data_IF_919974738523
#
_entry.id   IF_919974738523
#
_cell.length_a   1.000
_cell.length_b   1.000
_cell.length_c   1.000
_cell.angle_alpha   90.00
_cell.angle_beta   90.00
_cell.angle_gamma   90.00
#
_symmetry.space_group_name_H-M   'P 1'
#
loop_
_entity.id
_entity.type
_entity.pdbx_description
1 polymer ?
#
# COMPACT_ATOMS: atom_id res chain seq x y z
N UNK A 1 14.53 -5.75 25.58
CA UNK A 1 14.29 -4.59 24.90
C UNK A 1 15.44 -5.14 23.44
N UNK A 2 14.85 -4.50 22.20
CA UNK A 2 15.81 -5.44 20.92
C UNK A 2 16.12 -4.16 20.64
N UNK A 3 16.10 -2.97 20.40
CA UNK A 3 16.48 -1.89 20.24
C UNK A 3 17.72 -1.60 20.76
N UNK A 4 19.12 -1.52 20.66
CA UNK A 4 20.21 -0.91 20.56
C UNK A 4 21.50 0.16 20.09
N UNK A 5 21.75 1.14 21.32
CA UNK A 5 22.38 1.83 20.39
C UNK A 5 24.01 1.44 19.89
N UNK A 6 24.31 1.80 18.57
CA UNK A 6 25.53 0.34 18.40
C UNK A 6 26.66 1.55 17.94
N UNK A 7 27.22 1.07 19.08
CA UNK A 7 28.89 1.69 18.88
C UNK A 7 29.66 1.27 18.01
N UNK A 8 29.53 -0.35 17.31
CA UNK A 8 30.64 -0.84 16.52
C UNK A 8 30.10 -1.95 15.90
N UNK A 9 29.68 -2.15 14.16
CA UNK A 9 29.04 -3.37 13.87
C UNK A 9 29.48 -4.70 14.24
N UNK A 10 28.48 -5.91 14.26
CA UNK A 10 28.66 -7.37 14.51
C UNK A 10 29.34 -7.37 13.53
N UNK A 11 30.27 -8.28 13.54
CA UNK A 11 31.79 -9.32 12.39
C UNK A 11 30.59 -9.43 11.59
N UNK A 12 29.72 -10.62 11.95
CA UNK A 12 28.25 -11.00 10.94
C UNK A 12 27.67 -10.38 10.46
N UNK A 13 27.63 -8.71 10.35
CA UNK A 13 26.57 -7.61 9.55
C UNK A 13 27.84 -7.02 8.65
N UNK A 14 28.28 -7.47 7.51
CA UNK A 14 29.56 -6.34 7.34
C UNK A 14 28.99 -5.27 5.89
N UNK A 15 28.10 -4.49 6.68
CA UNK A 15 27.79 -3.10 5.82
C UNK A 15 28.58 -2.24 5.78
N UNK A 16 28.98 -1.45 4.67
CA UNK A 16 29.62 -0.02 4.65
C UNK A 16 29.19 0.73 4.61
N UNK A 17 30.47 2.10 4.39
CA UNK A 17 29.84 3.39 4.30
C UNK A 17 29.47 3.78 3.10
N UNK A 18 29.46 2.83 2.05
CA UNK A 18 29.09 2.90 0.65
C UNK A 18 27.82 2.54 0.61
N UNK A 19 27.44 1.41 1.24
CA UNK A 19 26.52 0.73 0.87
C UNK A 19 25.21 1.85 1.74
N UNK A 20 25.31 2.14 2.79
CA UNK A 20 24.21 3.11 3.31
C UNK A 20 24.31 4.40 3.24
N UNK A 21 25.40 5.24 2.52
CA UNK A 21 25.46 6.56 2.51
C UNK A 21 25.58 6.84 1.04
N UNK A 22 24.19 6.71 -0.12
CA UNK A 22 24.68 7.40 -0.98
C UNK A 22 25.72 8.68 -1.79
N UNK A 23 26.46 8.06 -2.22
CA UNK A 23 27.29 9.50 -2.96
C UNK A 23 28.83 9.56 -1.75
N UNK A 24 28.81 9.16 -0.93
CA UNK A 24 30.18 9.28 -0.04
C UNK A 24 29.83 10.52 1.16
N UNK A 25 28.61 11.01 1.65
CA UNK A 25 27.86 12.03 2.00
C UNK A 25 28.15 11.38 4.10
N UNK A 26 28.44 10.42 4.36
CA UNK A 26 28.46 10.19 5.68
C UNK A 26 29.52 9.00 5.99
N UNK A 27 29.83 8.80 7.14
CA UNK A 27 30.54 7.53 7.95
C UNK A 27 29.74 6.78 8.63
N UNK A 28 29.79 5.58 8.97
CA UNK A 28 28.99 4.47 9.80
C UNK A 28 29.58 5.08 11.17
N UNK A 29 31.15 4.88 11.12
CA UNK A 29 31.90 5.48 12.22
C UNK A 29 31.61 6.32 13.00
N UNK A 30 31.68 8.01 12.17
CA UNK A 30 31.16 8.98 12.44
C UNK A 30 29.32 8.76 13.12
N UNK A 31 28.50 8.27 12.54
CA UNK A 31 27.20 8.17 13.20
C UNK A 31 26.90 7.50 14.11
N UNK A 32 27.52 6.70 14.44
CA UNK A 32 27.93 5.39 16.04
C UNK A 32 28.58 6.30 16.66
N UNK A 33 29.56 7.24 16.53
CA UNK A 33 30.54 7.81 17.51
C UNK A 33 29.19 9.21 18.19
N UNK A 34 28.45 9.85 17.38
CA UNK A 34 27.52 10.66 17.38
C UNK A 34 26.23 10.28 18.59
N UNK A 35 26.04 8.52 18.54
CA UNK A 35 24.75 8.01 18.89
C UNK A 35 23.69 8.28 17.97
N UNK A 36 23.77 8.17 16.90
CA UNK A 36 22.29 8.45 15.34
C UNK A 36 22.41 6.71 14.83
N UNK A 37 23.11 5.53 15.56
CA UNK A 37 23.15 4.24 14.59
C UNK A 37 22.68 3.41 15.77
N UNK A 38 21.38 2.36 15.45
CA UNK A 38 21.12 1.44 16.05
C UNK A 38 20.92 0.10 15.70
N UNK A 39 20.74 -1.03 16.04
CA UNK A 39 20.63 -1.93 15.75
C UNK A 39 19.73 -2.92 16.79
N UNK A 40 18.64 -3.85 15.98
CA UNK A 40 17.81 -4.58 16.45
C UNK A 40 18.52 -5.78 16.11
N UNK A 41 19.46 -7.02 16.54
CA UNK A 41 19.43 -8.60 16.75
C UNK A 41 18.68 -9.08 17.15
N UNK A 42 18.06 -9.86 16.17
CA UNK A 42 16.98 -10.90 16.73
C UNK A 42 18.09 -12.73 16.54
N UNK A 43 19.19 -12.41 16.95
CA UNK A 43 20.02 -13.84 16.88
C UNK A 43 18.85 -14.63 17.98
N UNK A 44 18.36 -14.59 19.19
CA UNK A 44 17.41 -15.30 19.58
C UNK A 44 16.47 -16.12 19.11
N UNK A 45 16.24 -15.50 17.76
CA UNK A 45 15.44 -16.63 16.15
C UNK A 45 16.32 -17.93 15.87
N UNK A 46 17.63 -17.23 15.84
CA UNK A 46 18.30 -18.19 14.68
C UNK A 46 18.29 -19.81 15.11
N UNK A 47 18.31 -20.54 14.67
CA UNK A 47 18.09 -22.04 14.21
C UNK A 47 16.59 -22.57 15.30
N UNK A 48 15.89 -21.83 15.19
CA UNK A 48 14.59 -21.93 15.77
C UNK A 48 13.46 -22.67 14.77
N UNK A 49 12.95 -23.82 14.69
CA UNK A 49 12.22 -24.84 14.05
C UNK A 49 11.20 -24.39 13.89
N UNK A 50 10.80 -23.57 12.69
CA UNK A 50 9.30 -22.98 12.07
C UNK A 50 7.75 -23.84 12.21
N UNK A 51 6.78 -23.93 12.54
CA UNK A 51 5.77 -24.69 12.66
C UNK A 51 5.56 -25.18 11.56
N UNK A 52 4.25 -25.99 11.02
CA UNK A 52 3.71 -26.82 10.35
C UNK A 52 2.32 -26.20 10.08
N UNK A 53 1.53 -25.30 9.40
CA UNK A 53 0.16 -25.22 9.79
C UNK A 53 -0.99 -25.35 8.42
N UNK A 54 -1.92 -26.49 8.45
CA UNK A 54 -2.53 -26.59 7.59
C UNK A 54 -1.38 -27.85 6.29
N UNK A 55 -0.51 -28.81 6.83
CA UNK A 55 0.45 -29.27 5.86
C UNK A 55 1.32 -28.18 5.18
N UNK A 56 1.30 -26.65 5.19
CA UNK A 56 1.93 -26.04 5.05
C UNK A 56 3.28 -25.50 5.78
N UNK A 57 4.51 -25.69 5.16
CA UNK A 57 5.31 -25.06 6.62
C UNK A 57 5.93 -23.24 6.20
N UNK A 58 5.72 -23.26 7.61
CA UNK A 58 6.21 -21.59 8.16
C UNK A 58 7.82 -21.55 8.17
N UNK A 59 8.07 -20.36 7.74
CA UNK A 59 9.28 -20.20 7.52
C UNK A 59 9.41 -18.56 9.13
N UNK A 60 10.72 -18.66 9.14
CA UNK A 60 11.23 -17.94 10.35
C UNK A 60 12.64 -17.28 10.05
N UNK A 61 12.48 -16.17 10.18
CA UNK A 61 14.62 -15.51 10.25
C UNK A 61 14.95 -14.69 11.67
N UNK A 62 16.00 -14.61 11.58
CA UNK A 62 16.50 -13.82 12.79
C UNK A 62 17.61 -12.75 11.94
N UNK A 63 16.58 -11.89 11.89
CA UNK A 63 17.40 -10.84 11.01
C UNK A 63 18.11 -9.82 11.89
N UNK A 64 19.43 -8.58 11.12
CA UNK A 64 19.99 -7.96 11.60
C UNK A 64 19.19 -6.69 10.84
N UNK A 65 18.78 -5.60 11.66
CA UNK A 65 18.12 -3.96 11.23
C UNK A 65 19.38 -2.80 11.54
N UNK A 66 19.81 -2.38 10.77
CA UNK A 66 20.53 -1.00 11.14
C UNK A 66 19.38 -0.15 10.69
N UNK A 67 19.33 0.60 11.90
CA UNK A 67 19.06 2.30 11.84
C UNK A 67 19.50 3.39 12.00
N UNK A 68 19.18 4.09 11.30
CA UNK A 68 19.72 5.33 11.52
C UNK A 68 18.59 6.90 11.95
N UNK A 69 19.28 7.27 12.92
CA UNK A 69 18.55 8.36 13.30
C UNK A 69 18.66 9.63 12.41
N UNK A 70 17.56 10.52 11.90
CA UNK A 70 17.82 11.32 11.53
C UNK A 70 18.34 12.55 11.71
N UNK A 71 17.78 14.35 11.13
CA UNK A 71 17.91 15.18 12.19
C UNK A 71 17.13 15.62 12.27
N UNK A 72 15.76 15.13 11.65
CA UNK A 72 13.99 15.02 12.49
C UNK A 72 13.89 14.42 13.49
N UNK A 73 14.90 13.71 14.45
CA UNK A 73 14.72 12.79 15.21
C UNK A 73 13.93 11.15 14.93
N UNK A 74 13.79 10.75 13.60
CA UNK A 74 13.52 9.82 13.09
C UNK A 74 14.07 9.03 12.71
N UNK A 75 13.74 7.11 13.51
CA UNK A 75 14.44 6.37 13.34
C UNK A 75 14.43 5.91 11.88
N UNK A 76 14.87 5.80 11.03
CA UNK A 76 14.73 4.93 9.36
C UNK A 76 15.61 3.74 9.53
N UNK A 77 15.36 2.40 9.04
CA UNK A 77 16.15 1.77 8.66
C UNK A 77 16.78 2.11 7.51
N UNK A 78 18.53 1.71 7.25
CA UNK A 78 19.23 1.92 6.38
C UNK A 78 19.95 0.50 5.77
N UNK A 79 19.73 -0.52 6.50
CA UNK A 79 20.42 -1.96 5.85
C UNK A 79 20.02 -3.11 6.97
N UNK A 80 19.59 -4.06 5.62
CA UNK A 80 18.61 -5.83 6.89
C UNK A 80 19.18 -7.01 6.22
N UNK A 81 19.48 -7.41 7.47
CA UNK A 81 20.38 -8.83 6.77
C UNK A 81 19.33 -9.77 7.19
N UNK A 82 19.30 -10.74 6.67
CA UNK A 82 17.78 -11.66 7.27
C UNK A 82 18.28 -13.06 7.88
N UNK A 83 19.41 -13.62 7.82
CA UNK A 83 19.84 -14.22 8.46
C UNK A 83 20.88 -14.28 9.28
N UNK A 84 21.78 -14.74 10.21
CA UNK A 84 23.07 -14.20 11.26
C UNK A 84 24.09 -14.44 10.60
N UNK A 85 24.42 -15.30 9.53
CA UNK A 85 25.65 -15.75 8.55
C UNK A 85 25.36 -14.99 7.50
N UNK A 86 26.15 -14.17 7.05
CA UNK A 86 26.48 -13.85 5.32
C UNK A 86 26.74 -14.90 4.97
N UNK A 87 25.76 -14.91 3.59
CA UNK A 87 26.30 -15.68 2.47
C UNK A 87 25.72 -15.35 1.38
N UNK A 88 26.07 -16.17 0.05
CA UNK A 88 25.36 -15.75 -1.28
C UNK A 88 24.05 -15.31 -1.44
N UNK A 89 23.24 -16.56 -0.74
CA UNK A 89 22.04 -16.81 -0.68
C UNK A 89 21.24 -15.66 0.67
N UNK A 90 21.83 -14.65 1.34
CA UNK A 90 21.53 -14.02 2.47
C UNK A 90 22.45 -12.72 2.49
N UNK A 91 21.93 -12.25 0.97
CA UNK A 91 22.53 -10.46 1.06
C UNK A 91 21.67 -9.75 1.59
N UNK A 92 22.56 -8.65 2.27
CA UNK A 92 21.93 -7.39 2.84
C UNK A 92 20.95 -6.61 1.86
N UNK A 93 19.55 -6.04 2.36
CA UNK A 93 18.91 -5.45 2.00
C UNK A 93 19.17 -3.99 2.12
N UNK A 94 19.27 -2.90 1.00
CA UNK A 94 19.23 -1.90 1.41
C UNK A 94 17.75 -0.72 1.11
N UNK A 95 17.36 0.31 1.72
CA UNK A 95 16.14 1.40 1.15
C UNK A 95 16.48 1.70 -0.58
N UNK A 96 17.39 2.01 -0.97
CA UNK A 96 17.98 2.00 -2.26
C UNK A 96 18.25 0.55 -3.32
N UNK A 97 18.30 -0.58 -2.60
CA UNK A 97 18.08 -1.92 -3.44
C UNK A 97 16.64 -1.48 -4.76
N UNK A 98 16.47 -1.74 -5.15
CA UNK A 98 15.34 -1.46 -6.89
C UNK A 98 14.52 -2.66 -6.04
N UNK A 99 15.04 -3.51 -5.57
CA UNK A 99 13.61 -4.72 -4.47
C UNK A 99 13.04 -4.62 -3.58
N UNK A 100 13.05 -3.03 -2.90
CA UNK A 100 12.66 -2.59 -1.53
C UNK A 100 11.73 -1.24 -2.11
N UNK A 101 10.50 -1.05 -1.49
CA UNK A 101 9.18 -1.91 -1.96
C UNK A 101 9.24 -1.09 -3.07
N UNK A 102 9.35 -1.93 -4.50
CA UNK A 102 8.90 -1.10 -5.79
C UNK A 102 7.34 -0.90 -5.40
N UNK A 103 6.91 -0.19 -6.83
CA UNK A 103 5.22 0.48 -7.00
C UNK A 103 4.09 -0.81 -6.28
N UNK A 104 4.59 -1.98 -6.79
CA UNK A 104 3.71 -2.46 -6.08
C UNK A 104 3.40 -3.24 -4.88
N UNK A 105 4.51 -3.20 -4.00
CA UNK A 105 4.65 -3.32 -2.75
C UNK A 105 3.24 -2.55 -1.95
N UNK A 106 3.90 -1.05 -2.12
CA UNK A 106 2.93 -0.08 -1.58
C UNK A 106 1.32 -0.73 -1.87
N UNK A 107 1.03 -1.60 -2.69
CA UNK A 107 -0.35 -1.70 -3.18
C UNK A 107 -0.52 -2.64 -2.36
N UNK A 108 0.02 -4.03 -2.22
CA UNK A 108 -0.04 -4.91 -1.76
C UNK A 108 -0.99 -5.47 -0.47
N UNK A 109 -0.43 -4.68 0.60
CA UNK A 109 -0.86 -5.14 1.34
C UNK A 109 -2.53 -4.30 1.47
N UNK A 110 -3.10 -3.40 0.79
CA UNK A 110 -4.09 -2.81 0.42
C UNK A 110 -5.25 -3.83 -0.27
N UNK A 111 -4.14 -4.23 -1.45
CA UNK A 111 -5.17 -5.41 -2.43
C UNK A 111 -5.00 -6.89 -1.54
N UNK A 112 -4.69 -7.27 -0.74
CA UNK A 112 -4.47 -8.88 0.09
C UNK A 112 -5.95 -8.69 -0.14
N UNK A 113 -6.16 -10.20 -0.13
CA UNK A 113 -7.69 -10.94 0.11
C UNK A 113 -8.94 -10.46 -1.02
N UNK A 114 -8.74 -9.84 -1.92
CA UNK A 114 -9.62 -9.00 -2.53
C UNK A 114 -10.05 -10.57 -3.49
N UNK A 115 -9.01 -10.56 -4.59
CA UNK A 115 -9.10 -11.29 -5.33
C UNK A 115 -9.72 -12.64 -5.08
N UNK A 116 -9.81 -13.10 -3.84
CA UNK A 116 -10.27 -14.83 -3.07
C UNK A 116 -11.87 -14.18 -2.54
N UNK A 117 -11.94 -13.02 -1.93
CA UNK A 117 -13.44 -12.90 -1.54
C UNK A 117 -14.12 -12.53 -2.82
N UNK A 118 -13.45 -11.59 -3.54
CA UNK A 118 -14.60 -11.39 -5.24
C UNK A 118 -14.91 -12.65 -6.06
N UNK A 119 -13.70 -14.05 -6.13
CA UNK A 119 -14.10 -15.24 -6.42
C UNK A 119 -15.27 -15.86 -5.37
N UNK A 120 -15.14 -15.71 -4.45
CA UNK A 120 -16.55 -16.14 -3.74
C UNK A 120 -17.62 -15.25 -3.96
N UNK A 121 -17.63 -14.22 -4.32
CA UNK A 121 -18.54 -13.72 -4.47
C UNK A 121 -19.49 -13.97 -5.54
N UNK A 122 -19.01 -14.63 -6.40
CA UNK A 122 -19.99 -15.24 -7.67
C UNK A 122 -20.46 -16.24 -7.15
N UNK A 123 -20.05 -17.13 -6.20
CA UNK A 123 -21.11 -17.71 -5.31
C UNK A 123 -22.48 -16.98 -5.05
N UNK A 124 -22.40 -16.26 -4.07
CA UNK A 124 -23.16 -15.13 -3.46
C UNK A 124 -24.14 -14.50 -4.66
N UNK A 125 -23.81 -14.19 -5.69
CA UNK A 125 -24.14 -13.46 -6.57
C UNK A 125 -24.60 -14.29 -7.58
N UNK A 126 -24.32 -15.74 -7.85
CA UNK A 126 -24.47 -16.87 -8.74
C UNK A 126 -26.25 -17.03 -9.09
N UNK A 127 -27.08 -17.68 -10.14
CA UNK A 127 -28.31 -18.00 -10.02
C UNK A 127 -28.71 -18.63 -8.48
N UNK A 128 -28.08 -19.43 -7.93
CA UNK A 128 -28.20 -20.52 -7.02
C UNK A 128 -27.29 -19.81 -5.65
N UNK A 129 -27.28 -19.00 -6.01
CA UNK A 129 -26.65 -18.04 -4.57
C UNK A 129 -27.82 -17.20 -3.60
N UNK A 130 -27.28 -16.78 -2.72
CA UNK A 130 -28.07 -15.93 -1.53
C UNK A 130 -28.59 -15.06 -2.19
N UNK A 131 -28.02 -14.10 -3.06
CA UNK A 131 -28.29 -12.76 -3.70
C UNK A 131 -29.58 -12.56 -3.82
N UNK A 132 -30.09 -13.83 -4.90
CA UNK A 132 -31.44 -13.73 -5.67
C UNK A 132 -32.37 -14.15 -4.76
N UNK A 133 -32.45 -14.83 -3.66
CA UNK A 133 -32.84 -15.04 -2.30
C UNK A 133 -33.30 -14.02 -1.32
N UNK A 134 -33.10 -12.85 -1.28
CA UNK A 134 -32.98 -11.84 -0.66
C UNK A 134 -33.33 -10.49 -1.12
N UNK A 135 -32.73 -10.34 -2.37
CA UNK A 135 -32.59 -8.99 -3.38
C UNK A 135 -33.60 -9.14 -4.17
N UNK A 136 -34.33 -8.02 -3.83
CA UNK A 136 -35.45 -7.93 -4.90
C UNK A 136 -35.20 -7.29 -6.28
N UNK A 137 -33.99 -7.12 -6.58
CA UNK A 137 -33.71 -6.75 -7.97
C UNK A 137 -33.35 -7.95 -8.85
N UNK A 138 -32.65 -9.29 -7.67
CA UNK A 138 -32.62 -10.86 -8.25
C UNK A 138 -31.20 -10.40 -9.27
N UNK A 139 -30.37 -11.59 -9.87
CA UNK A 139 -29.55 -11.51 -10.50
C UNK A 139 -29.18 -10.22 -12.10
N UNK A 140 -30.68 -10.65 -12.54
CA UNK A 140 -31.24 -9.86 -13.80
C UNK A 140 -30.73 -8.19 -13.52
N UNK A 141 -31.35 -7.65 -12.42
CA UNK A 141 -31.68 -6.60 -12.06
C UNK A 141 -30.25 -5.92 -11.25
N UNK A 142 -29.36 -6.78 -10.54
CA UNK A 142 -28.29 -6.43 -9.96
C UNK A 142 -27.07 -6.00 -11.47
N UNK A 143 -27.19 -6.87 -12.56
CA UNK A 143 -26.83 -6.80 -13.41
C UNK A 143 -26.55 -5.49 -14.65
N UNK A 144 -27.97 -5.28 -14.40
CA UNK A 144 -28.52 -4.02 -15.24
C UNK A 144 -28.06 -2.99 -14.54
N UNK A 145 -27.69 -2.69 -13.10
CA UNK A 145 -27.62 -2.03 -12.69
C UNK A 145 -25.95 -1.53 -12.39
N UNK A 146 -25.40 -2.52 -12.46
CA UNK A 146 -23.56 -2.77 -12.75
C UNK A 146 -23.27 -2.02 -13.98
N UNK A 147 -23.54 -2.79 -15.01
CA UNK A 147 -23.56 -1.91 -16.09
C UNK A 147 -23.85 -0.58 -16.65
N UNK A 148 -25.44 0.25 -15.69
CA UNK A 148 -25.47 1.61 -15.23
C UNK A 148 -24.43 2.12 -14.76
N UNK A 149 -24.15 1.26 -13.74
CA UNK A 149 -23.48 2.45 -12.90
C UNK A 149 -21.73 2.29 -13.38
N UNK A 150 -21.29 1.26 -13.99
CA UNK A 150 -19.71 0.81 -14.90
C UNK A 150 -20.34 2.18 -16.02
N UNK A 151 -20.93 2.71 -16.76
CA UNK A 151 -21.32 3.60 -17.83
C UNK A 151 -20.79 4.94 -17.27
N UNK A 152 -21.42 5.01 -16.08
CA UNK A 152 -21.51 6.49 -15.64
C UNK A 152 -20.34 6.55 -14.54
N UNK A 153 -19.92 5.98 -13.84
CA UNK A 153 -18.25 5.91 -13.00
C UNK A 153 -17.35 7.15 -13.99
N UNK A 154 -16.86 7.67 -13.14
CA UNK A 154 -15.71 8.70 -13.54
C UNK A 154 -14.54 8.53 -11.97
N UNK A 155 -13.36 8.97 -13.00
CA UNK A 155 -12.56 8.78 -11.86
C UNK A 155 -12.52 9.56 -10.25
N UNK A 156 -12.98 11.43 -11.17
CA UNK A 156 -13.83 12.52 -9.98
C UNK A 156 -14.30 11.29 -9.01
N UNK A 157 -15.55 10.70 -9.63
CA UNK A 157 -16.47 10.64 -8.81
C UNK A 157 -15.51 8.94 -7.42
N UNK A 158 -14.28 8.63 -7.94
CA UNK A 158 -14.02 7.62 -7.26
C UNK A 158 -12.53 8.41 -5.88
N UNK A 159 -12.47 9.79 -6.60
CA UNK A 159 -11.78 10.53 -5.45
C UNK A 159 -12.70 11.43 -4.83
N UNK A 160 -12.63 10.80 -2.84
CA UNK A 160 -13.96 11.74 -2.16
C UNK A 160 -13.66 13.06 -2.33
N UNK A 161 -12.44 13.93 -2.36
CA UNK A 161 -12.49 15.26 -2.59
C UNK A 161 -13.38 15.86 -4.03
N UNK A 162 -13.01 15.39 -5.22
CA UNK A 162 -13.63 15.48 -6.10
C UNK A 162 -15.02 15.16 -5.99
N UNK A 163 -15.75 14.02 -5.76
CA UNK A 163 -16.96 13.79 -5.61
C UNK A 163 -17.47 14.84 -4.71
N UNK A 164 -17.00 14.88 -3.53
CA UNK A 164 -17.87 16.14 -2.84
C UNK A 164 -17.89 17.61 -3.13
N UNK A 165 -16.65 17.89 -3.81
CA UNK A 165 -17.15 19.00 -4.49
C UNK A 165 -18.36 19.34 -5.68
N UNK A 166 -17.89 17.75 -6.43
CA UNK A 166 -18.88 17.91 -7.78
C UNK A 166 -20.34 18.08 -7.68
N UNK A 167 -20.69 17.20 -6.19
CA UNK A 167 -21.84 17.08 -5.81
C UNK A 167 -22.52 18.17 -5.01
N UNK A 168 -21.60 19.62 -5.34
CA UNK A 168 -21.78 20.49 -4.21
C UNK A 168 -22.51 20.53 -3.22
N UNK A 169 -21.69 19.00 -2.28
CA UNK A 169 -22.02 19.10 -0.44
C UNK A 169 -21.09 18.74 0.77
N UNK A 170 -20.50 20.18 0.12
CA UNK A 170 -19.06 20.96 0.90
C UNK A 170 -19.86 21.41 2.26
N UNK A 171 -20.78 21.98 2.35
CA UNK A 171 -21.10 22.71 3.32
C UNK A 171 -22.53 22.29 4.21
N UNK A 172 -22.68 20.93 4.00
CA UNK A 172 -23.78 20.03 4.48
C UNK A 172 -23.74 19.90 5.68
N UNK A 173 -24.58 20.43 6.93
CA UNK A 173 -24.34 20.54 7.76
C UNK A 173 -24.21 18.71 8.44
N UNK A 174 -23.85 18.33 9.44
CA UNK A 174 -23.75 16.45 9.88
C UNK A 174 -23.46 15.70 9.28
N UNK A 175 -22.48 15.97 7.89
CA UNK A 175 -22.36 15.16 7.06
C UNK A 175 -20.60 14.27 7.47
N UNK A 176 -21.31 13.26 8.71
CA UNK A 176 -20.19 12.46 9.17
C UNK A 176 -19.09 12.10 8.06
N UNK A 177 -19.60 10.99 7.25
CA UNK A 177 -18.98 10.47 6.18
C UNK A 177 -18.00 11.27 5.22
N UNK A 178 -18.39 12.80 5.08
CA UNK A 178 -17.55 13.49 4.21
C UNK A 178 -16.52 14.02 5.19
N UNK A 179 -16.86 14.41 6.48
CA UNK A 179 -15.95 14.88 7.51
C UNK A 179 -14.59 14.17 7.94
N UNK A 180 -15.14 12.61 7.87
CA UNK A 180 -13.97 11.99 8.53
C UNK A 180 -13.41 11.17 7.05
N UNK A 181 -13.88 11.12 6.12
CA UNK A 181 -13.37 10.62 4.80
C UNK A 181 -12.56 11.63 3.86
N UNK A 182 -12.90 12.68 3.91
CA UNK A 182 -11.97 14.08 3.78
C UNK A 182 -10.23 13.89 4.91
N UNK A 183 -10.42 14.21 5.73
CA UNK A 183 -9.47 13.77 6.71
C UNK A 183 -8.51 12.13 6.37
N UNK A 184 -9.39 11.55 6.41
CA UNK A 184 -8.31 9.99 6.07
C UNK A 184 -8.03 10.36 4.44
N UNK A 185 -8.64 10.61 3.75
CA UNK A 185 -7.96 11.52 2.30
C UNK A 185 -6.60 12.19 2.41
N UNK A 186 -6.80 12.77 3.34
CA UNK A 186 -5.87 14.15 3.38
C UNK A 186 -4.37 13.07 4.19
N UNK A 187 -4.37 12.26 5.10
CA UNK A 187 -3.70 11.33 5.62
C UNK A 187 -3.36 10.50 5.23
N UNK A 188 -4.29 9.37 4.11
CA UNK A 188 -3.29 8.51 2.69
C UNK A 188 -2.53 9.17 1.80
N UNK A 189 -2.74 10.32 1.01
CA UNK A 189 -2.48 11.61 0.64
C UNK A 189 -1.13 11.93 1.03
N UNK A 190 -0.93 12.42 2.11
CA UNK A 190 0.48 12.58 2.16
C UNK A 190 1.39 10.96 2.93
N UNK A 191 0.73 10.35 3.20
CA UNK A 191 1.49 8.97 2.83
C UNK A 191 2.35 8.63 1.62
N UNK A 192 1.10 8.19 1.17
CA UNK A 192 1.64 8.14 -0.39
C UNK A 192 2.73 9.30 -1.01
N UNK A 193 2.66 10.39 -1.30
CA UNK A 193 3.42 11.14 -1.17
C UNK A 193 4.58 11.53 -0.45
N UNK A 194 4.71 10.85 0.26
CA UNK A 194 5.74 10.31 1.06
C UNK A 194 6.78 9.69 1.22
N UNK A 195 6.30 8.57 0.60
CA UNK A 195 6.97 7.39 0.16
C UNK A 195 6.86 7.24 -1.44
N UNK A 196 6.40 7.91 -2.42
CA UNK A 196 6.44 8.48 -3.81
C UNK A 196 7.40 9.50 -4.20
N UNK A 197 7.58 10.34 -3.20
CA UNK A 197 8.52 11.13 -3.58
C UNK A 197 9.72 10.82 -3.09
N UNK A 198 9.99 9.84 -2.92
CA UNK A 198 11.31 9.32 -2.65
C UNK A 198 11.97 8.84 -3.65
N UNK A 199 11.10 7.77 -4.42
CA UNK A 199 11.28 7.23 -5.44
C UNK A 199 11.51 8.15 -7.09
N UNK A 200 10.64 8.79 -6.80
CA UNK A 200 10.48 10.21 -8.25
C UNK A 200 10.61 11.44 -7.65
N UNK A 201 11.66 11.48 -8.10
CA UNK A 201 12.18 13.25 -7.58
C UNK A 201 11.47 14.25 -8.50
N UNK A 202 10.81 13.96 -9.77
CA UNK A 202 10.96 14.63 -11.14
C UNK A 202 9.67 13.87 -12.06
N UNK A 203 8.88 14.79 -12.53
CA UNK A 203 8.04 14.27 -13.63
C UNK A 203 8.43 13.13 -14.50
N UNK A 204 9.58 13.48 -14.89
CA UNK A 204 10.65 12.69 -16.02
C UNK A 204 10.68 11.05 -15.43
N UNK A 205 10.78 11.14 -14.44
CA UNK A 205 11.08 9.59 -13.71
C UNK A 205 9.63 8.96 -13.41
N UNK A 206 8.75 9.49 -13.23
CA UNK A 206 6.92 9.31 -13.48
C UNK A 206 7.54 8.51 -15.04
N UNK A 207 7.33 9.61 -16.18
CA UNK A 207 7.07 9.66 -17.43
C UNK A 207 8.14 8.46 -17.69
N UNK A 208 9.31 7.77 -17.47
CA UNK A 208 10.10 6.63 -17.88
C UNK A 208 10.14 5.80 -18.09
N UNK A 209 9.13 5.65 -16.24
CA UNK A 209 8.73 4.37 -15.67
C UNK A 209 7.97 3.69 -16.64
N UNK A 210 8.41 2.21 -17.19
CA UNK A 210 7.83 1.42 -18.23
C UNK A 210 6.84 0.85 -17.68
N UNK A 211 6.80 0.33 -16.24
CA UNK A 211 6.10 -0.47 -15.83
C UNK A 211 4.99 -0.15 -14.78
N UNK A 212 4.88 1.15 -14.46
CA UNK A 212 4.08 1.91 -14.09
C UNK A 212 3.31 2.26 -15.18
N UNK A 213 3.98 2.99 -16.31
CA UNK A 213 3.10 3.40 -17.31
C UNK A 213 2.14 2.23 -17.76
N UNK A 214 2.87 0.79 -17.93
CA UNK A 214 2.01 0.09 -18.58
C UNK A 214 1.23 -0.62 -17.34
N UNK A 215 1.39 -0.65 -16.42
CA UNK A 215 -0.14 -0.46 -15.10
C UNK A 215 -1.45 0.15 -15.47
N UNK A 216 -0.89 1.40 -15.48
CA UNK A 216 -2.27 2.68 -15.57
C UNK A 216 -2.79 2.65 -16.86
N UNK A 217 -2.01 1.91 -18.25
CA UNK A 217 -2.52 1.73 -19.38
C UNK A 217 -3.32 0.26 -19.10
N UNK A 218 -3.11 -0.90 -18.35
CA UNK A 218 -3.98 -2.05 -18.47
C UNK A 218 -4.87 -2.06 -17.88
N UNK A 219 -4.71 -1.11 -16.41
CA UNK A 219 -6.24 -0.38 -15.50
C UNK A 219 -7.13 0.19 -16.82
N UNK A 220 -6.56 0.85 -17.46
CA UNK A 220 -7.14 1.72 -18.88
C UNK A 220 -8.42 1.17 -19.59
N UNK A 221 -7.30 0.50 -20.16
CA UNK A 221 -7.83 -0.67 -21.26
C UNK A 221 -9.04 -2.12 -20.83
N UNK A 222 -8.38 -2.72 -19.08
CA UNK A 222 -9.17 -3.75 -19.40
C UNK A 222 -9.87 -3.58 -17.56
N UNK A 223 -9.59 -2.69 -17.36
CA UNK A 223 -10.63 -2.13 -15.41
C UNK A 223 -11.66 -1.25 -16.32
N UNK A 224 -10.95 -0.30 -17.30
CA UNK A 224 -12.27 0.73 -17.24
C UNK A 224 -12.61 0.56 -18.91
N UNK A 225 -12.22 -0.77 -19.60
CA UNK A 225 -12.65 -0.81 -20.99
C UNK A 225 -12.29 0.16 -21.73
N UNK A 226 -11.37 0.67 -21.64
CA UNK A 226 -10.67 2.02 -22.79
C UNK A 226 -11.80 3.04 -23.06
N UNK A 227 -12.68 3.22 -21.59
CA UNK A 227 -13.56 4.42 -22.17
C UNK A 227 -13.29 5.75 -22.18
N UNK A 228 -12.84 6.36 -22.62
CA UNK A 228 -12.42 7.99 -22.11
C UNK A 228 -12.88 8.86 -21.23
N UNK A 229 -14.37 8.83 -21.45
CA UNK A 229 -15.27 9.65 -20.28
C UNK A 229 -15.47 9.60 -19.39
N UNK A 230 -14.59 8.00 -18.49
CA UNK A 230 -14.32 8.33 -17.46
C UNK A 230 -13.38 8.93 -16.73
N UNK A 231 -12.50 9.78 -17.77
CA UNK A 231 -11.54 10.39 -16.88
C UNK A 231 -10.55 9.58 -16.49
N UNK A 232 -10.46 8.84 -16.07
CA UNK A 232 -9.40 7.87 -15.41
C UNK A 232 -8.35 7.81 -16.48
N UNK A 233 -6.76 7.81 -15.82
CA UNK A 233 -5.16 8.30 -16.49
C UNK A 233 -5.19 6.98 -17.74
N UNK A 234 -4.51 7.61 -18.66
CA UNK A 234 -3.95 6.10 -19.83
C UNK A 234 -2.49 6.26 -19.71
N UNK A 235 -2.02 7.50 -18.82
CA UNK A 235 -0.56 7.52 -18.08
C UNK A 235 -0.64 8.52 -17.44
N UNK A 236 0.52 8.04 -16.27
CA UNK A 236 1.23 9.05 -15.57
C UNK A 236 1.94 10.39 -16.22
N UNK A 237 1.49 11.23 -15.97
CA UNK A 237 2.62 12.75 -16.54
C UNK A 237 3.62 13.59 -15.32
N UNK A 238 2.66 13.81 -14.26
CA UNK A 238 3.36 14.03 -13.39
C UNK A 238 3.36 13.33 -12.29
N UNK A 239 4.55 13.60 -11.05
CA UNK A 239 4.25 12.79 -9.90
C UNK A 239 3.03 13.12 -8.67
N UNK A 240 2.09 14.42 -9.09
CA UNK A 240 0.85 14.54 -8.75
C UNK A 240 0.20 13.49 -9.08
N UNK A 241 0.12 13.20 -10.70
CA UNK A 241 -0.96 12.32 -10.90
C UNK A 241 -1.23 11.21 -10.10
N UNK A 242 0.11 10.45 -10.19
CA UNK A 242 0.78 9.39 -9.29
C UNK A 242 0.39 8.78 -7.97
N UNK A 243 0.24 10.31 -7.61
CA UNK A 243 -0.20 10.19 -5.86
C UNK A 243 -1.72 10.33 -5.65
N UNK A 244 -1.99 10.91 -6.72
CA UNK A 244 -3.34 11.28 -6.28
C UNK A 244 -4.15 9.90 -6.94
N UNK A 245 -3.61 8.95 -7.85
CA UNK A 245 -4.31 7.80 -8.44
C UNK A 245 -3.85 6.71 -7.12
N UNK A 246 -2.48 6.50 -6.74
CA UNK A 246 -2.23 5.63 -5.73
C UNK A 246 -3.23 6.04 -4.35
N UNK A 247 -3.65 7.00 -3.88
CA UNK A 247 -4.41 7.31 -3.02
C UNK A 247 -5.70 6.96 -3.15
N UNK A 248 -6.38 7.37 -4.26
CA UNK A 248 -7.54 7.08 -4.60
C UNK A 248 -7.46 5.15 -4.25
N UNK A 249 -6.98 4.50 -5.34
CA UNK A 249 -6.58 3.05 -5.00
C UNK A 249 -6.17 2.78 -3.19
N UNK A 250 -5.55 3.57 -2.57
CA UNK A 250 -5.62 2.93 -1.20
C UNK A 250 -6.91 3.55 -0.10
N UNK A 251 -7.64 4.37 -0.69
CA UNK A 251 -9.31 4.71 -0.16
C UNK A 251 -9.86 3.82 -0.72
N UNK A 252 -9.99 3.52 -1.70
CA UNK A 252 -10.86 2.37 -2.12
C UNK A 252 -11.08 1.31 -1.35
N UNK A 253 -9.69 0.74 -1.18
CA UNK A 253 -9.93 -0.35 -0.75
C UNK A 253 -9.64 -0.67 0.71
N UNK A 254 -9.69 1.04 1.59
CA UNK A 254 -9.89 0.81 2.99
C UNK A 254 -10.85 1.82 2.94
N UNK A 255 -10.90 2.91 3.60
CA UNK A 255 -11.85 3.55 3.93
C UNK A 255 -13.44 3.65 3.01
N UNK A 256 -13.28 3.79 2.35
CA UNK A 256 -14.19 3.40 1.42
C UNK A 256 -15.07 2.08 1.13
N UNK A 257 -14.75 1.54 0.88
CA UNK A 257 -14.93 -0.11 1.92
C UNK A 257 -15.43 -0.43 2.73
N UNK A 258 -14.43 0.23 4.12
CA UNK A 258 -15.12 0.38 5.22
C UNK A 258 -16.34 0.98 5.64
N UNK A 259 -16.88 2.14 5.23
CA UNK A 259 -17.70 3.10 5.21
C UNK A 259 -19.05 2.79 4.59
N UNK A 260 -19.29 1.68 3.63
CA UNK A 260 -20.22 1.11 2.87
C UNK A 260 -20.54 -0.11 2.83
N UNK A 261 -19.27 -0.86 4.12
CA UNK A 261 -19.55 -2.55 4.20
C UNK A 261 -20.02 -2.28 5.69
N UNK A 262 -19.43 -1.76 6.69
CA UNK A 262 -19.34 -1.63 8.12
C UNK A 262 -21.06 -1.37 8.75
N UNK A 263 -21.31 -0.64 7.98
CA UNK A 263 -22.44 -0.17 8.33
C UNK A 263 -23.77 -1.59 7.88
N UNK A 264 -23.44 -2.49 7.18
CA UNK A 264 -24.39 -3.35 6.48
C UNK A 264 -24.82 -4.25 8.07
N UNK A 265 -24.61 -4.52 9.22
CA UNK A 265 -24.70 -4.90 10.18
C UNK A 265 -26.02 -4.27 11.07
N UNK A 266 -26.01 -2.73 10.76
CA UNK A 266 -26.74 -2.41 11.26
C UNK A 266 -28.38 -1.94 11.32
N UNK A 267 -29.07 -1.47 9.83
CA UNK A 267 -29.91 -1.69 9.05
C UNK A 267 -31.15 -2.66 9.15
N UNK A 268 -30.07 -3.93 8.86
CA UNK A 268 -30.73 -5.07 8.75
C UNK A 268 -31.49 -6.08 10.32
N UNK A 269 -31.12 -5.51 11.12
CA UNK A 269 -31.33 -5.54 12.60
C UNK A 269 -33.03 -5.01 12.93
N UNK A 270 -33.61 -4.50 11.86
CA UNK A 270 -35.05 -3.97 12.87
C UNK A 270 -36.08 -5.27 13.15
N UNK A 271 -36.21 -5.58 13.91
CA UNK A 271 -37.62 -6.35 14.20
C UNK A 271 -38.83 -6.37 13.15
N UNK A 272 -38.96 -6.78 12.18
CA UNK A 272 -40.44 -7.12 11.84
C UNK A 272 -41.49 -7.24 12.79
#
# INVERSE_FOLDING_TARGET
>A
MLIQRCSALPDNFPVTDDMVFLRGQGSLRNEMKKGNIFLCDYKILDGVKANLIDGKQQYLMAPLVLLHKTPDDKLMPIAIQLKQTPADDNRIFFPTDSEVPSFPHLLIPYTRDTLEINFFAYFLISKTGIYPKIAAAGVEGMMTILKRSLSSMTYSSLCIPDDIAERGVEAVPNFYYRDDGLKLWDIIQRFVQAVLSYYHRNDTEVQTDSEQQKWILDIFEHGFLSQAGTGIPQSFTTVADLIKFVTMVIFTCSGQHSAVNSGQMKPFNLPG
#
